data_IF_560810517927
#
_entry.id   IF_560810517927
#
_cell.length_a   1.000
_cell.length_b   1.000
_cell.length_c   1.000
_cell.angle_alpha   90.00
_cell.angle_beta   90.00
_cell.angle_gamma   90.00
#
_symmetry.space_group_name_H-M   'P 1'
#
loop_
_entity.id
_entity.type
_entity.pdbx_description
1 polymer ?
#
# COMPACT_ATOMS: atom_id res chain seq x y z
N UNK A 1 7.99 21.19 3.58
CA UNK A 1 8.07 19.95 3.66
C UNK A 1 9.39 18.97 3.50
N UNK A 2 9.25 17.76 4.46
CA UNK A 2 10.37 17.05 4.64
C UNK A 2 11.29 16.81 3.12
N UNK A 3 11.01 17.05 2.14
CA UNK A 3 11.38 16.31 1.10
C UNK A 3 12.42 17.55 0.66
N UNK A 4 11.49 18.72 0.35
CA UNK A 4 12.28 20.44 0.12
C UNK A 4 13.63 20.31 1.12
N UNK A 5 13.78 19.81 2.57
CA UNK A 5 15.13 19.79 3.60
C UNK A 5 15.58 18.69 2.61
N UNK A 6 15.45 17.79 2.34
CA UNK A 6 16.52 16.74 1.83
C UNK A 6 16.87 17.23 0.73
N UNK A 7 15.95 17.66 -0.49
CA UNK A 7 16.84 18.23 -2.04
C UNK A 7 17.72 19.58 -1.32
N UNK A 8 17.38 20.60 -0.20
CA UNK A 8 18.13 21.90 0.23
C UNK A 8 19.97 20.67 0.94
N UNK A 9 19.51 19.75 1.76
CA UNK A 9 20.57 19.52 2.03
C UNK A 9 21.53 18.52 0.70
N UNK A 10 20.72 17.82 0.12
CA UNK A 10 21.92 17.30 -1.30
C UNK A 10 22.18 18.41 -1.61
N UNK A 11 21.52 19.71 -2.36
CA UNK A 11 22.18 20.52 -3.16
C UNK A 11 23.46 21.34 -2.53
N UNK A 12 23.76 21.17 -1.07
CA UNK A 12 24.38 21.58 -0.09
C UNK A 12 25.78 20.61 -0.27
N UNK A 13 25.67 19.53 0.08
CA UNK A 13 26.13 18.66 0.20
C UNK A 13 27.50 18.13 -0.87
N UNK A 14 26.43 17.96 -2.08
CA UNK A 14 27.44 17.30 -2.98
C UNK A 14 28.06 18.03 -3.74
N UNK A 15 29.42 17.24 -4.47
CA UNK A 15 30.28 18.19 -4.86
C UNK A 15 30.20 18.08 -6.26
N UNK A 16 29.55 17.67 -6.85
CA UNK A 16 29.83 17.64 -8.26
C UNK A 16 28.97 18.61 -9.09
N UNK A 17 28.22 19.63 -8.37
CA UNK A 17 27.57 21.06 -8.61
C UNK A 17 26.42 20.43 -9.54
N UNK A 18 25.77 19.72 -8.64
CA UNK A 18 24.16 18.94 -9.41
C UNK A 18 22.91 19.67 -8.09
N UNK A 19 22.40 20.16 -9.12
CA UNK A 19 21.07 21.01 -8.10
C UNK A 19 20.35 20.02 -8.70
N UNK A 20 19.27 19.45 -7.31
CA UNK A 20 18.16 18.89 -7.65
C UNK A 20 16.83 19.88 -6.98
N UNK A 21 15.36 20.07 -8.23
CA UNK A 21 14.58 20.72 -8.07
C UNK A 21 13.48 19.77 -8.06
N UNK A 22 12.64 19.84 -6.51
CA UNK A 22 11.19 18.90 -6.56
C UNK A 22 10.54 19.87 -6.98
N UNK A 23 9.74 19.45 -7.62
CA UNK A 23 8.19 19.99 -7.91
C UNK A 23 7.00 19.02 -6.65
N UNK A 24 5.95 19.80 -6.26
CA UNK A 24 5.19 18.72 -5.81
C UNK A 24 4.02 19.02 -6.53
N UNK A 25 3.17 18.04 -7.03
CA UNK A 25 1.48 18.26 -7.62
C UNK A 25 1.16 17.43 -7.32
N UNK A 26 -0.32 18.05 -6.97
CA UNK A 26 -1.40 17.92 -6.73
C UNK A 26 -2.30 16.92 -7.65
N UNK A 27 -1.86 17.53 -9.10
CA UNK A 27 -2.64 16.70 -10.26
C UNK A 27 -1.50 16.17 -11.25
N UNK A 28 -0.61 15.33 -10.57
CA UNK A 28 0.43 14.39 -10.94
C UNK A 28 -0.12 13.84 -12.09
N UNK A 29 -0.67 13.18 -12.16
CA UNK A 29 -1.06 12.11 -13.30
C UNK A 29 -1.45 13.01 -14.68
N UNK A 30 -2.10 13.89 -14.52
CA UNK A 30 -2.68 14.82 -15.68
C UNK A 30 -1.39 15.57 -16.27
N UNK A 31 -0.11 16.55 -15.39
CA UNK A 31 0.58 16.53 -15.48
C UNK A 31 1.76 15.89 -16.47
N UNK A 32 1.65 15.03 -16.00
CA UNK A 32 3.15 13.97 -16.23
C UNK A 32 2.74 13.41 -17.74
N UNK A 33 1.85 12.84 -17.60
CA UNK A 33 0.87 12.67 -19.28
C UNK A 33 0.78 13.77 -20.11
N UNK A 34 0.32 14.76 -19.92
CA UNK A 34 0.41 16.03 -21.00
C UNK A 34 1.95 16.24 -21.49
N UNK A 35 3.31 16.16 -20.07
CA UNK A 35 4.57 16.30 -20.52
C UNK A 35 4.66 15.51 -21.55
N UNK A 36 4.84 13.91 -21.29
CA UNK A 36 4.83 12.89 -21.83
C UNK A 36 4.37 12.95 -23.51
N UNK A 37 3.71 13.82 -23.70
CA UNK A 37 2.32 13.26 -25.17
C UNK A 37 2.87 14.40 -25.61
N UNK A 38 3.65 15.67 -24.76
CA UNK A 38 4.59 16.70 -25.99
C UNK A 38 5.98 16.75 -25.97
N UNK A 39 6.97 15.31 -25.41
CA UNK A 39 7.90 14.88 -25.63
C UNK A 39 8.78 15.39 -24.42
N UNK A 40 8.09 16.22 -23.32
CA UNK A 40 8.79 16.52 -22.43
C UNK A 40 8.52 15.63 -21.43
N UNK A 41 9.74 16.42 -19.94
CA UNK A 41 9.02 15.33 -18.81
C UNK A 41 10.20 16.20 -17.74
N UNK A 42 9.98 15.95 -16.49
CA UNK A 42 11.04 15.73 -15.44
C UNK A 42 12.15 15.08 -15.92
N UNK A 43 13.49 14.95 -15.31
CA UNK A 43 14.60 14.18 -15.66
C UNK A 43 14.18 13.07 -14.81
N UNK A 44 13.66 13.11 -13.68
CA UNK A 44 12.99 11.97 -12.83
C UNK A 44 11.92 12.33 -12.17
N UNK A 45 11.15 10.92 -11.70
CA UNK A 45 9.67 11.10 -11.03
C UNK A 45 9.90 9.71 -10.06
N UNK A 46 9.04 10.31 -8.60
CA UNK A 46 8.94 9.42 -7.49
C UNK A 46 7.42 9.33 -7.40
N UNK A 47 7.18 7.99 -7.67
CA UNK A 47 5.83 7.58 -7.53
C UNK A 47 5.93 6.03 -7.44
N UNK A 48 4.53 5.88 -7.54
CA UNK A 48 4.39 4.38 -7.61
C UNK A 48 4.99 3.17 -8.58
N UNK A 49 5.66 2.68 -8.02
CA UNK A 49 6.14 1.67 -9.47
C UNK A 49 5.12 0.79 -10.70
N UNK A 50 4.25 0.49 -9.95
CA UNK A 50 2.98 0.51 -10.76
C UNK A 50 2.54 1.34 -12.15
N UNK A 51 3.46 2.69 -12.02
CA UNK A 51 3.46 3.61 -13.36
C UNK A 51 4.27 2.76 -14.21
N UNK A 52 4.90 1.88 -13.82
CA UNK A 52 5.95 0.81 -15.10
C UNK A 52 4.42 0.70 -16.30
N UNK A 53 3.25 0.35 -15.49
CA UNK A 53 2.39 -0.05 -16.50
C UNK A 53 2.14 0.83 -17.74
N UNK A 54 1.89 1.96 -17.16
CA UNK A 54 1.20 3.10 -17.58
C UNK A 54 2.11 3.90 -18.26
N UNK A 55 3.41 4.02 -18.02
CA UNK A 55 4.13 4.96 -18.76
C UNK A 55 5.50 4.29 -18.54
N UNK A 56 5.48 3.20 -18.57
CA UNK A 56 6.76 2.50 -19.20
C UNK A 56 7.39 2.65 -20.36
N UNK A 57 6.81 3.50 -21.28
CA UNK A 57 7.40 3.61 -22.57
C UNK A 57 8.34 4.99 -22.65
N UNK A 58 7.80 5.56 -21.70
CA UNK A 58 8.49 6.96 -21.10
C UNK A 58 9.45 7.06 -19.92
N UNK A 59 9.82 5.63 -19.66
CA UNK A 59 10.81 5.73 -18.45
C UNK A 59 11.97 4.86 -19.35
N UNK A 60 13.31 5.45 -18.56
CA UNK A 60 14.76 4.27 -18.87
C UNK A 60 14.65 3.23 -18.11
N UNK A 61 15.09 2.18 -19.17
CA UNK A 61 15.95 1.13 -17.64
C UNK A 61 17.02 1.68 -16.76
N UNK A 62 16.81 1.89 -15.92
CA UNK A 62 17.83 1.92 -14.78
C UNK A 62 18.44 0.57 -13.84
N UNK A 63 18.53 -0.39 -14.60
CA UNK A 63 19.21 -1.57 -14.08
C UNK A 63 20.85 -1.40 -13.79
N UNK A 64 21.16 -0.53 -14.43
CA UNK A 64 23.01 -0.37 -14.42
C UNK A 64 23.33 0.86 -13.28
N UNK A 65 22.13 1.19 -12.68
CA UNK A 65 22.41 1.93 -11.76
C UNK A 65 23.41 1.41 -10.40
N UNK A 66 23.02 0.06 -10.39
CA UNK A 66 24.10 -0.44 -9.58
C UNK A 66 26.01 -0.61 -9.65
N UNK A 67 25.73 -0.83 -10.96
CA UNK A 67 27.05 -0.62 -12.00
C UNK A 67 27.65 0.64 -11.69
N UNK A 68 27.05 1.73 -11.96
CA UNK A 68 27.64 3.28 -12.01
C UNK A 68 27.41 3.88 -10.75
N UNK A 69 27.19 3.26 -9.83
CA UNK A 69 27.13 3.87 -8.07
C UNK A 69 27.65 2.32 -7.10
N UNK A 70 27.63 3.14 -6.14
CA UNK A 70 28.21 2.02 -4.86
C UNK A 70 27.41 1.49 -4.32
N UNK A 71 26.32 1.42 -4.72
CA UNK A 71 24.93 0.69 -4.42
C UNK A 71 24.96 -0.18 -4.19
N UNK A 72 25.07 -1.26 -2.80
CA UNK A 72 25.33 -2.57 -3.37
C UNK A 72 23.78 -3.32 -3.32
N UNK A 73 23.60 -3.68 -4.72
CA UNK A 73 22.39 -4.75 -4.70
C UNK A 73 21.84 -5.16 -4.08
N UNK A 74 22.88 -5.97 -3.25
CA UNK A 74 22.12 -7.25 -2.13
C UNK A 74 21.87 -6.89 -0.96
N UNK A 75 21.93 -5.45 -0.55
CA UNK A 75 21.19 -4.87 0.37
C UNK A 75 19.89 -4.20 0.31
N UNK A 76 19.58 -4.21 -0.79
CA UNK A 76 17.77 -3.78 -1.34
C UNK A 76 17.33 -5.18 -1.07
N UNK A 77 15.82 -5.27 -0.58
CA UNK A 77 15.05 -6.07 -0.33
C UNK A 77 14.97 -7.07 -1.77
N UNK A 78 14.92 -8.20 -2.50
CA UNK A 78 14.52 -8.70 -3.52
C UNK A 78 13.27 -8.50 -4.26
N UNK A 79 12.73 -8.93 -3.28
CA UNK A 79 11.17 -8.53 -3.66
C UNK A 79 10.51 -7.32 -4.04
N UNK A 80 11.24 -6.42 -3.31
CA UNK A 80 11.17 -4.46 -3.71
C UNK A 80 11.58 -4.41 -4.95
N UNK A 81 12.95 -4.92 -5.51
CA UNK A 81 13.54 -4.62 -6.74
C UNK A 81 12.91 -5.49 -7.90
N UNK A 82 11.99 -6.56 -7.61
CA UNK A 82 11.27 -7.21 -9.12
C UNK A 82 10.03 -6.34 -8.98
N UNK A 83 9.19 -5.93 -7.84
CA UNK A 83 8.48 -4.52 -8.10
C UNK A 83 8.32 -3.83 -8.70
N UNK A 84 9.90 -3.15 -8.64
CA UNK A 84 10.34 -1.74 -9.63
C UNK A 84 10.68 -2.39 -11.10
N UNK A 85 10.47 -4.16 -11.52
CA UNK A 85 10.97 -4.58 -13.01
C UNK A 85 9.80 -5.37 -13.31
N UNK A 86 9.92 -5.26 -15.07
CA UNK A 86 8.89 -5.96 -15.72
C UNK A 86 10.04 -6.41 -16.48
N UNK A 87 10.24 -8.11 -16.78
CA UNK A 87 10.97 -8.63 -17.89
C UNK A 87 12.50 -8.52 -17.45
N UNK A 88 13.18 -8.25 -18.35
CA UNK A 88 14.52 -7.85 -17.89
C UNK A 88 14.47 -6.12 -17.86
N UNK A 89 13.68 -5.39 -17.35
CA UNK A 89 14.24 -3.83 -17.43
C UNK A 89 13.50 -3.74 -15.95
N UNK A 90 14.91 -3.20 -15.57
CA UNK A 90 14.35 -2.22 -14.03
C UNK A 90 13.78 -0.60 -14.09
N UNK A 91 12.36 0.10 -14.22
CA UNK A 91 11.94 1.37 -14.10
C UNK A 91 12.26 2.15 -12.95
N UNK A 92 12.25 1.44 -11.41
CA UNK A 92 12.24 2.16 -10.45
C UNK A 92 13.76 1.98 -9.52
N UNK A 93 14.34 2.16 -8.72
CA UNK A 93 15.24 1.99 -7.83
C UNK A 93 14.00 2.42 -6.74
N UNK A 94 13.98 1.76 -5.78
CA UNK A 94 13.15 1.63 -4.07
C UNK A 94 13.60 2.88 -3.04
N UNK A 95 12.34 3.56 -2.85
CA UNK A 95 12.66 5.50 -1.89
C UNK A 95 12.06 4.78 -1.10
N UNK A 96 10.89 4.17 -0.89
CA UNK A 96 9.58 3.71 0.14
C UNK A 96 8.90 3.00 -0.24
N UNK A 97 8.52 2.08 0.90
CA UNK A 97 7.39 0.65 0.95
C UNK A 97 6.00 1.29 1.55
N UNK A 98 5.34 1.15 0.78
CA UNK A 98 3.65 1.03 2.05
C UNK A 98 2.93 0.25 2.01
N UNK A 99 2.81 -0.66 2.77
CA UNK A 99 2.05 -2.13 3.22
C UNK A 99 0.86 -1.47 3.64
N UNK A 100 -0.19 -1.89 3.51
CA UNK A 100 -1.34 -2.65 4.59
C UNK A 100 -1.28 -3.84 5.78
N UNK A 101 -1.56 -2.99 6.83
CA UNK A 101 -1.34 -4.29 7.99
C UNK A 101 -2.99 -4.32 8.93
N UNK A 102 -2.91 -5.48 9.83
CA UNK A 102 -3.74 -5.61 10.85
C UNK A 102 -3.65 -4.26 12.20
N UNK A 103 -4.54 -3.66 12.28
CA UNK A 103 -3.78 -3.01 13.63
C UNK A 103 -5.23 -3.49 14.38
N UNK A 104 -4.61 -3.69 15.79
CA UNK A 104 -5.68 -3.97 16.66
C UNK A 104 -5.49 -3.08 18.38
N UNK A 105 -6.40 -3.02 19.23
CA UNK A 105 -6.32 -2.31 20.26
C UNK A 105 -6.67 -3.09 21.29
N UNK A 106 -5.02 -3.13 22.08
CA UNK A 106 -5.00 -4.18 22.91
C UNK A 106 -5.35 -3.81 24.51
N UNK A 107 -5.95 -3.25 24.26
CA UNK A 107 -6.71 -1.86 25.50
C UNK A 107 -8.24 -3.04 25.53
N UNK A 108 -8.70 -2.79 24.33
CA UNK A 108 -9.86 -3.42 24.28
C UNK A 108 -10.18 -4.92 24.14
N UNK A 109 -9.03 -5.77 23.51
CA UNK A 109 -8.50 -7.26 24.21
C UNK A 109 -8.39 -7.62 25.02
N UNK A 110 -7.84 -6.86 26.09
CA UNK A 110 -7.61 -7.00 27.14
C UNK A 110 -9.60 -7.04 27.76
N UNK A 111 -10.24 -5.88 27.86
CA UNK A 111 -11.43 -5.67 28.62
C UNK A 111 -12.16 -6.57 28.07
N UNK A 112 -12.50 -7.45 26.77
CA UNK A 112 -12.69 -8.59 26.29
C UNK A 112 -12.48 -9.49 26.65
N UNK A 113 -11.46 -10.00 27.39
CA UNK A 113 -11.06 -11.02 28.21
C UNK A 113 -10.23 -11.93 26.58
N UNK A 114 -9.78 -11.24 26.33
CA UNK A 114 -8.94 -11.73 24.64
C UNK A 114 -7.62 -11.69 25.38
N UNK A 115 -6.75 -12.43 24.71
CA UNK A 115 -5.12 -12.25 25.08
C UNK A 115 -4.37 -11.25 23.87
N UNK A 116 -4.15 -9.88 24.27
CA UNK A 116 -3.92 -8.69 23.59
C UNK A 116 -2.61 -9.09 22.72
N UNK A 117 -1.75 -10.03 22.96
CA UNK A 117 -0.81 -10.71 22.16
C UNK A 117 -0.83 -11.57 21.74
N UNK A 118 -2.30 -12.04 21.27
CA UNK A 118 -3.03 -13.03 20.31
C UNK A 118 -4.02 -12.39 19.53
N UNK A 119 -3.74 -11.61 18.19
CA UNK A 119 -4.57 -12.10 17.36
C UNK A 119 -4.98 -11.98 16.15
N UNK A 120 -5.81 -12.07 16.01
CA UNK A 120 -6.66 -13.45 14.81
C UNK A 120 -5.60 -13.34 13.66
N UNK A 121 -5.47 -14.72 13.28
CA UNK A 121 -4.95 -15.02 12.54
C UNK A 121 -5.41 -15.49 10.79
N UNK A 122 -6.71 -15.58 10.93
CA UNK A 122 -7.69 -15.76 10.02
C UNK A 122 -9.11 -14.96 10.09
N UNK A 123 -9.98 -14.80 9.56
CA UNK A 123 -11.30 -13.91 9.08
C UNK A 123 -12.48 -14.61 10.12
N UNK A 124 -12.44 -16.27 9.93
CA UNK A 124 -12.98 -16.46 11.65
C UNK A 124 -12.93 -16.09 12.81
N UNK A 125 -11.55 -16.13 13.22
CA UNK A 125 -10.87 -15.41 14.25
C UNK A 125 -11.56 -14.12 14.50
N UNK A 126 -11.22 -12.98 13.57
CA UNK A 126 -11.57 -12.18 13.34
C UNK A 126 -13.02 -11.51 13.71
N UNK A 127 -13.50 -12.09 13.19
CA UNK A 127 -15.61 -12.23 13.68
C UNK A 127 -16.11 -12.44 14.71
N UNK A 128 -15.04 -13.64 15.32
CA UNK A 128 -15.91 -13.85 16.42
C UNK A 128 -14.41 -13.09 17.41
N UNK A 129 -13.67 -13.08 17.87
CA UNK A 129 -13.00 -11.51 18.09
C UNK A 129 -13.83 -10.54 18.21
N UNK A 130 -13.86 -10.13 16.85
CA UNK A 130 -15.00 -8.95 17.35
C UNK A 130 -16.25 -8.99 17.75
N UNK A 131 -17.13 -10.01 17.65
CA UNK A 131 -18.14 -9.94 18.61
C UNK A 131 -17.92 -10.00 20.26
N UNK A 132 -17.15 -10.29 20.39
CA UNK A 132 -16.57 -10.28 22.04
C UNK A 132 -16.23 -8.99 22.68
N UNK A 133 -15.88 -8.06 21.53
CA UNK A 133 -15.19 -7.09 21.97
C UNK A 133 -16.15 -5.21 21.76
N UNK A 134 -17.13 -5.72 21.40
CA UNK A 134 -18.24 -4.81 20.75
C UNK A 134 -19.51 -4.57 22.21
N UNK A 135 -19.31 -3.44 22.48
CA UNK A 135 -20.07 -3.02 23.80
C UNK A 135 -20.64 -1.64 23.30
N UNK A 136 -22.10 -2.01 22.42
CA UNK A 136 -22.91 -1.24 22.20
C UNK A 136 -23.41 0.20 23.04
N UNK A 137 -23.12 -0.20 24.34
CA UNK A 137 -23.66 0.57 25.18
C UNK A 137 -22.14 1.72 25.83
N UNK A 138 -21.82 1.56 25.38
CA UNK A 138 -19.75 1.99 24.92
C UNK A 138 -19.74 2.89 23.74
N UNK A 139 -20.49 2.79 22.84
CA UNK A 139 -20.38 2.41 21.48
C UNK A 139 -18.93 2.15 20.98
N UNK A 140 -18.47 0.79 21.11
CA UNK A 140 -17.89 0.18 20.99
C UNK A 140 -17.36 -0.66 19.55
N UNK A 141 -16.95 -0.85 18.65
CA UNK A 141 -17.37 -1.93 17.57
C UNK A 141 -15.57 -2.75 17.56
N UNK A 142 -16.19 -4.27 17.40
CA UNK A 142 -15.29 -5.13 17.11
C UNK A 142 -14.13 -4.74 16.40
N UNK A 143 -14.63 -4.57 15.14
CA UNK A 143 -14.41 -4.22 13.95
C UNK A 143 -14.54 -2.62 13.14
N UNK A 144 -12.97 -2.75 12.46
CA UNK A 144 -13.22 -1.40 11.90
C UNK A 144 -13.35 -1.41 10.35
N UNK A 145 -14.59 -1.74 9.45
CA UNK A 145 -14.26 -2.14 7.79
C UNK A 145 -15.15 -0.84 7.40
N UNK A 146 -14.61 -0.13 6.48
CA UNK A 146 -15.42 0.89 5.95
C UNK A 146 -16.06 0.69 4.84
N UNK A 147 -17.40 1.29 4.33
CA UNK A 147 -17.87 1.15 3.24
C UNK A 147 -17.43 1.97 2.05
N UNK A 148 -16.42 2.86 2.47
CA UNK A 148 -16.27 3.77 0.94
C UNK A 148 -14.63 3.51 0.87
N UNK A 149 -14.05 3.25 1.89
CA UNK A 149 -12.53 2.91 1.45
C UNK A 149 -11.90 2.25 0.96
N UNK A 150 -11.85 2.19 -0.52
CA UNK A 150 -12.05 1.35 -1.46
C UNK A 150 -10.40 0.34 -1.29
N UNK A 151 -9.22 0.99 -1.15
CA UNK A 151 -7.66 0.54 -0.95
C UNK A 151 -8.27 -0.55 0.49
N UNK A 152 -8.42 -0.15 1.89
CA UNK A 152 -9.18 -1.44 2.80
C UNK A 152 -9.73 -2.31 2.11
N UNK A 153 -10.82 -2.05 1.82
CA UNK A 153 -11.65 -3.05 1.03
C UNK A 153 -10.46 -3.82 -0.22
N UNK A 154 -10.53 -3.15 -0.62
CA UNK A 154 -9.71 -4.45 -2.13
C UNK A 154 -8.59 -5.28 -1.07
N UNK A 155 -7.81 -4.84 -0.60
CA UNK A 155 -6.79 -5.43 0.32
C UNK A 155 -7.16 -6.51 1.42
N UNK A 156 -8.22 -6.50 2.04
CA UNK A 156 -9.21 -7.11 1.96
C UNK A 156 -9.70 -8.48 1.81
N UNK A 157 -10.61 -8.17 0.60
CA UNK A 157 -11.03 -8.85 -0.50
C UNK A 157 -10.07 -9.98 -1.24
N UNK A 158 -8.97 -9.11 -1.36
CA UNK A 158 -7.64 -10.05 -2.01
C UNK A 158 -7.31 -11.33 -1.53
N UNK A 159 -7.47 -11.60 0.17
CA UNK A 159 -7.28 -12.41 1.15
C UNK A 159 -7.92 -13.36 1.03
N UNK A 160 -9.54 -12.76 0.46
CA UNK A 160 -10.95 -13.87 0.10
C UNK A 160 -10.53 -14.89 -1.27
N UNK A 161 -10.31 -14.11 -2.27
CA UNK A 161 -10.82 -14.27 -3.65
C UNK A 161 -10.06 -14.16 -4.66
N UNK A 162 -8.57 -13.31 -4.49
CA UNK A 162 -7.29 -12.92 -4.97
C UNK A 162 -8.15 -11.60 -5.94
N UNK A 163 -7.37 -11.75 -7.14
CA UNK A 163 -8.33 -10.38 -7.79
C UNK A 163 -9.27 -10.36 -8.44
N UNK A 164 -9.91 -8.96 -8.67
CA UNK A 164 -10.59 -8.34 -9.28
C UNK A 164 -11.16 -8.52 -10.90
N UNK A 165 -9.74 -8.23 -10.87
CA UNK A 165 -9.53 -8.40 -12.97
C UNK A 165 -8.15 -9.62 -13.01
N UNK A 166 -8.95 -10.14 -13.61
CA UNK A 166 -7.88 -11.43 -14.29
C UNK A 166 -7.35 -11.11 -15.61
N UNK A 167 -5.98 -11.94 -15.81
CA UNK A 167 -5.64 -11.86 -17.34
C UNK A 167 -5.65 -13.52 -17.78
N UNK A 168 -5.97 -13.50 -18.89
CA UNK A 168 -6.61 -14.75 -19.34
C UNK A 168 -5.72 -14.78 -20.75
N UNK A 169 -4.43 -15.06 -21.05
CA UNK A 169 -4.27 -14.81 -22.08
C UNK A 169 -4.34 -13.63 -23.19
N UNK A 170 -3.82 -12.79 -22.14
CA UNK A 170 -3.68 -11.22 -22.70
C UNK A 170 -5.29 -10.43 -23.01
N UNK A 171 -6.20 -11.65 -22.30
CA UNK A 171 -7.89 -10.66 -22.21
C UNK A 171 -8.06 -10.61 -20.88
N UNK A 172 -8.22 -9.31 -20.45
CA UNK A 172 -8.79 -8.96 -18.78
C UNK A 172 -10.22 -9.61 -18.92
N UNK A 173 -10.65 -10.04 -17.68
CA UNK A 173 -11.92 -10.64 -17.05
C UNK A 173 -12.39 -10.14 -16.14
N UNK A 174 -13.44 -9.42 -15.55
CA UNK A 174 -13.76 -9.46 -14.17
C UNK A 174 -14.04 -10.48 -13.61
N UNK A 175 -14.23 -10.27 -12.34
CA UNK A 175 -13.51 -12.02 -11.76
C UNK A 175 -14.42 -11.30 -9.99
N UNK A 176 -15.69 -10.64 -10.05
CA UNK A 176 -16.78 -10.87 -8.83
C UNK A 176 -17.50 -11.58 -8.92
N UNK A 177 -18.59 -12.22 -9.78
CA UNK A 177 -19.49 -12.99 -9.86
C UNK A 177 -19.12 -14.70 -10.05
N UNK A 178 -19.04 -15.41 -9.42
CA UNK A 178 -18.85 -16.29 -9.03
C UNK A 178 -17.54 -16.78 -8.18
N UNK A 179 -16.96 -15.98 -7.51
CA UNK A 179 -16.13 -15.75 -6.59
C UNK A 179 -16.54 -16.20 -5.26
N UNK A 180 -16.26 -17.22 -5.08
CA UNK A 180 -16.77 -17.84 -3.67
C UNK A 180 -15.81 -16.77 -2.20
N UNK A 181 -14.95 -16.70 -2.67
CA UNK A 181 -14.13 -15.62 -1.60
C UNK A 181 -14.70 -13.92 -1.41
N UNK A 182 -15.09 -13.66 -2.91
CA UNK A 182 -15.72 -12.47 -2.29
C UNK A 182 -17.26 -12.72 -1.58
N UNK A 183 -17.59 -13.73 -2.57
CA UNK A 183 -18.96 -14.13 -1.88
C UNK A 183 -19.24 -13.93 0.08
N UNK A 184 -18.09 -14.52 0.43
CA UNK A 184 -17.63 -14.89 1.76
C UNK A 184 -17.34 -13.90 2.40
N UNK A 185 -16.69 -12.60 2.02
CA UNK A 185 -16.34 -11.74 2.49
C UNK A 185 -17.73 -10.77 2.81
N UNK A 186 -18.38 -10.75 1.80
CA UNK A 186 -19.50 -10.33 1.60
C UNK A 186 -20.28 -10.54 2.68
N UNK A 187 -20.65 -11.94 3.16
CA UNK A 187 -21.86 -12.14 3.76
C UNK A 187 -20.80 -12.13 5.04
N UNK A 188 -20.25 -12.14 5.12
CA UNK A 188 -18.78 -11.88 6.74
C UNK A 188 -19.34 -10.34 6.88
N UNK A 189 -19.05 -9.64 5.93
CA UNK A 189 -19.37 -8.04 6.26
C UNK A 189 -20.88 -7.92 6.86
N UNK A 190 -21.61 -8.03 5.92
CA UNK A 190 -23.17 -8.20 6.66
C UNK A 190 -23.10 -8.70 7.54
N UNK A 191 -22.89 -9.60 7.67
CA UNK A 191 -23.41 -10.40 9.27
C UNK A 191 -22.22 -9.56 10.55
N UNK A 192 -21.22 -8.68 10.26
CA UNK A 192 -20.54 -8.37 11.09
C UNK A 192 -21.58 -6.82 11.69
N UNK A 193 -22.07 -6.18 10.20
CA UNK A 193 -23.56 -5.21 10.72
C UNK A 193 -24.35 -5.58 11.18
N UNK A 194 -25.11 -6.59 10.50
CA UNK A 194 -26.67 -6.85 11.22
C UNK A 194 -26.43 -7.15 12.42
N UNK A 195 -25.39 -7.39 13.36
CA UNK A 195 -25.11 -7.80 14.82
C UNK A 195 -24.43 -6.23 15.37
N UNK A 196 -24.08 -5.28 14.70
CA UNK A 196 -23.40 -4.32 15.22
C UNK A 196 -22.04 -4.32 15.61
N UNK A 197 -21.16 -5.48 15.02
CA UNK A 197 -19.75 -5.68 15.38
C UNK A 197 -19.16 -4.58 14.48
N UNK A 198 -19.55 -4.76 13.66
CA UNK A 198 -18.41 -3.20 12.48
C UNK A 198 -20.14 -2.21 12.51
N UNK A 199 -19.19 -0.60 11.96
CA UNK A 199 -20.05 0.34 12.22
C UNK A 199 -20.30 0.21 10.75
N UNK A 200 -21.53 0.93 10.38
CA UNK A 200 -21.69 1.60 8.74
C UNK A 200 -21.68 2.77 9.08
N UNK A 201 -19.70 3.17 8.77
CA UNK A 201 -19.21 3.93 8.48
C UNK A 201 -18.56 4.33 6.95
N UNK A 202 -18.59 5.41 6.43
CA UNK A 202 -17.28 5.74 4.77
C UNK A 202 -16.11 5.32 5.37
N UNK A 203 -15.73 5.97 6.28
CA UNK A 203 -14.27 5.60 6.93
C UNK A 203 -14.68 5.59 8.25
N UNK A 204 -13.58 4.81 9.07
CA UNK A 204 -14.01 4.41 10.52
C UNK A 204 -12.55 4.94 10.97
N UNK A 205 -11.26 5.50 10.40
CA UNK A 205 -10.12 6.22 11.08
C UNK A 205 -10.34 7.00 12.22
N UNK A 206 -11.43 8.36 12.22
CA UNK A 206 -11.67 8.95 13.34
C UNK A 206 -12.33 7.74 14.67
N UNK A 207 -13.15 7.13 14.55
CA UNK A 207 -13.27 6.11 16.16
C UNK A 207 -12.12 4.71 16.05
N UNK A 208 -11.32 4.78 14.72
CA UNK A 208 -9.85 4.15 15.71
C UNK A 208 -9.18 4.45 16.17
N UNK A 209 -8.79 6.03 15.88
CA UNK A 209 -8.37 7.48 16.70
C UNK A 209 -9.21 7.54 18.15
N UNK A 210 -10.33 7.17 18.03
CA UNK A 210 -11.14 7.80 19.50
C UNK A 210 -10.46 6.18 20.71
N UNK A 211 -9.96 4.84 19.99
CA UNK A 211 -9.82 3.78 20.75
C UNK A 211 -11.59 3.30 20.68
N UNK A 212 -12.70 3.57 19.37
CA UNK A 212 -13.44 2.72 19.61
C UNK A 212 -13.71 1.69 18.76
N UNK A 213 -12.69 1.08 17.87
CA UNK A 213 -12.36 0.12 17.26
C UNK A 213 -11.66 -0.80 17.81
N UNK A 214 -11.83 -1.99 17.69
CA UNK A 214 -11.09 -3.32 17.95
C UNK A 214 -9.76 -3.51 17.57
N UNK A 215 -10.47 -4.04 16.08
CA UNK A 215 -9.58 -4.32 15.24
C UNK A 215 -9.87 -3.83 13.26
N UNK A 216 -9.05 -3.36 12.83
CA UNK A 216 -8.96 -2.71 11.35
C UNK A 216 -7.61 -2.71 10.64
N UNK A 217 -7.75 -2.73 9.36
CA UNK A 217 -6.97 -2.84 8.65
C UNK A 217 -6.62 -1.26 8.16
N UNK A 218 -5.48 -1.09 7.88
CA UNK A 218 -4.82 0.55 7.16
C UNK A 218 -3.35 0.35 7.18
N UNK A 219 -2.96 1.49 6.45
CA UNK A 219 -1.46 1.85 6.40
C UNK A 219 -0.95 2.73 7.36
N UNK A 220 0.66 2.65 7.34
CA UNK A 220 1.42 3.54 8.09
C UNK A 220 0.62 4.80 8.97
N UNK A 221 -0.37 5.25 8.72
CA UNK A 221 -0.75 6.64 8.69
C UNK A 221 -2.14 5.82 10.12
N UNK A 222 -2.01 5.25 10.22
CA UNK A 222 -3.56 5.11 11.06
C UNK A 222 -1.96 4.75 12.73
N UNK A 223 -1.21 4.37 12.37
CA UNK A 223 -0.46 4.73 13.87
C UNK A 223 -0.52 6.15 14.57
N UNK A 224 -0.68 7.18 13.78
CA UNK A 224 -0.52 8.66 14.08
C UNK A 224 -1.41 8.83 14.89
N UNK A 225 -2.95 8.70 14.77
CA UNK A 225 -4.32 8.88 15.38
C UNK A 225 -4.00 7.91 16.69
N UNK A 226 -3.59 6.67 16.86
CA UNK A 226 -3.89 5.99 18.00
C UNK A 226 -2.47 6.51 18.63
N UNK A 227 -1.06 6.59 18.49
CA UNK A 227 -0.59 7.53 19.21
C UNK A 227 -0.70 8.70 19.81
N UNK A 228 -1.72 9.54 19.11
CA UNK A 228 -1.94 10.85 20.03
C UNK A 228 -3.26 10.67 20.66
N UNK A 229 -4.07 9.31 20.34
CA UNK A 229 -5.20 9.10 22.05
C UNK A 229 -4.35 8.09 22.71
N UNK A 230 -3.18 7.99 22.87
CA UNK A 230 -2.73 6.79 23.68
C UNK A 230 -2.84 5.40 23.84
N UNK A 231 -3.62 5.02 22.64
CA UNK A 231 -3.92 3.75 22.57
C UNK A 231 -2.59 2.45 22.97
N UNK A 232 -2.91 1.60 23.57
CA UNK A 232 -2.28 0.21 23.46
C UNK A 232 -2.25 -0.53 22.38
N UNK A 233 -1.44 -0.77 21.05
CA UNK A 233 -2.52 -1.25 20.20
C UNK A 233 -0.74 -2.38 19.42
N UNK A 234 -1.07 -3.44 18.54
CA UNK A 234 -0.52 -4.14 17.73
C UNK A 234 -0.67 -4.04 16.16
N UNK A 235 0.40 -3.94 15.50
CA UNK A 235 0.22 -4.28 14.24
C UNK A 235 0.81 -5.53 13.66
N UNK A 236 -0.15 -6.12 12.94
CA UNK A 236 0.69 -7.75 12.24
C UNK A 236 0.43 -7.71 10.23
N UNK A 237 0.21 -8.76 10.27
CA UNK A 237 -0.04 -8.94 8.52
C UNK A 237 -1.63 -9.19 8.76
N UNK A 238 -2.48 -8.93 8.41
CA UNK A 238 -3.91 -9.13 7.53
C UNK A 238 -3.77 -10.38 8.05
N UNK A 239 -5.31 -11.01 8.45
CA UNK A 239 -5.60 -11.91 8.76
C UNK A 239 -5.58 -12.93 7.43
N UNK A 240 -5.05 -14.05 7.13
CA UNK A 240 -5.15 -14.69 5.56
C UNK A 240 -6.20 -15.76 5.66
N UNK A 241 -6.80 -16.14 4.41
CA UNK A 241 -7.86 -17.05 4.22
C UNK A 241 -7.41 -18.14 3.03
N UNK A 242 -7.79 -18.91 2.60
CA UNK A 242 -7.22 -19.87 1.47
C UNK A 242 -6.79 -19.64 0.31
N UNK A 243 -6.79 -18.03 0.25
CA UNK A 243 -5.95 -17.69 -0.69
C UNK A 243 -3.96 -18.06 -0.73
N UNK A 244 -3.45 -18.05 0.76
CA UNK A 244 -2.70 -18.06 0.90
C UNK A 244 -1.85 -17.00 1.77
N UNK A 245 -0.65 -17.29 1.94
CA UNK A 245 0.51 -16.03 2.87
C UNK A 245 0.31 -14.95 1.66
N UNK A 246 -0.45 -13.98 1.90
CA UNK A 246 0.15 -12.71 0.68
C UNK A 246 -0.45 -11.40 1.99
N UNK A 247 0.73 -10.32 1.47
CA UNK A 247 0.43 -8.88 2.13
C UNK A 247 0.42 -8.08 1.09
N UNK A 248 0.15 -7.04 0.39
CA UNK A 248 0.15 -6.08 -0.35
C UNK A 248 0.66 -4.73 -0.15
N UNK A 249 1.62 -4.63 -0.83
CA UNK A 249 2.80 -3.40 -0.80
C UNK A 249 3.05 -2.66 -1.68
N UNK A 250 2.99 -1.15 -1.80
CA UNK A 250 4.07 -0.85 -2.78
C UNK A 250 4.81 -0.19 -2.74
N UNK A 251 5.38 -0.22 -3.63
CA UNK A 251 7.01 0.21 -3.44
C UNK A 251 7.27 1.51 -4.11
N UNK A 252 6.87 2.65 -3.45
CA UNK A 252 7.80 4.60 -4.27
C UNK A 252 8.89 3.67 -4.78
N UNK A 253 9.43 4.69 -5.53
CA UNK A 253 10.70 4.37 -6.19
C UNK A 253 11.13 5.90 -7.37
N UNK A 254 12.06 5.97 -7.39
CA UNK A 254 12.67 6.97 -8.61
C UNK A 254 12.88 5.94 -9.79
N UNK A 255 12.30 6.64 -10.88
CA UNK A 255 12.04 6.45 -12.07
C UNK A 255 12.76 7.95 -12.63
N UNK A 256 13.90 7.33 -13.77
CA UNK A 256 14.44 8.05 -14.88
C UNK A 256 13.46 8.19 -15.93
N UNK A 257 13.38 9.05 -16.35
CA UNK A 257 12.10 9.54 -18.06
C UNK A 257 13.51 9.45 -19.33
N UNK A 258 12.36 9.00 -20.07
CA UNK A 258 13.29 8.94 -21.62
C UNK A 258 13.73 10.61 -22.28
N UNK A 259 13.11 11.69 -21.20
CA UNK A 259 13.45 12.91 -21.78
C UNK A 259 14.56 13.19 -21.08
N UNK A 260 15.44 12.75 -20.35
CA UNK A 260 16.64 12.67 -19.04
C UNK A 260 17.71 12.46 -20.46
N UNK A 261 18.37 13.33 -20.36
CA UNK A 261 20.01 13.16 -20.90
C UNK A 261 20.44 11.89 -20.31
N UNK A 262 21.92 11.72 -20.98
CA UNK A 262 22.57 10.43 -20.20
C UNK A 262 23.59 11.44 -19.23
N UNK A 263 23.75 12.70 -19.05
CA UNK A 263 24.01 13.72 -17.71
C UNK A 263 23.36 13.95 -16.64
N UNK A 264 21.95 13.61 -16.86
CA UNK A 264 20.96 13.92 -16.19
C UNK A 264 20.55 12.46 -15.73
N UNK A 265 20.77 11.26 -16.36
CA UNK A 265 20.96 10.46 -15.71
C UNK A 265 21.61 9.72 -14.70
N UNK A 266 22.97 10.40 -15.30
CA UNK A 266 23.93 9.99 -13.87
C UNK A 266 23.98 11.11 -12.69
N UNK A 267 23.30 12.27 -13.46
CA UNK A 267 22.81 13.00 -11.93
C UNK A 267 22.20 12.81 -11.05
N UNK A 268 21.09 12.29 -11.50
CA UNK A 268 19.95 11.65 -10.92
C UNK A 268 20.84 10.32 -10.20
N UNK A 269 21.79 9.24 -10.51
CA UNK A 269 22.00 8.60 -10.24
C UNK A 269 22.97 9.04 -8.83
N UNK A 270 23.42 9.77 -8.91
CA UNK A 270 24.41 10.06 -7.57
C UNK A 270 23.28 10.86 -6.99
N UNK A 271 22.13 11.20 -6.84
CA UNK A 271 21.21 11.53 -5.93
C UNK A 271 20.70 10.20 -5.42
N UNK A 272 20.06 9.23 -6.02
CA UNK A 272 20.16 7.96 -5.73
C UNK A 272 20.71 7.42 -4.61
N UNK A 273 22.24 7.34 -5.14
CA UNK A 273 23.49 6.98 -4.42
C UNK A 273 23.28 7.68 -2.89
N UNK A 274 23.17 9.11 -2.74
CA UNK A 274 23.50 9.81 -1.89
C UNK A 274 22.15 9.41 -1.06
N UNK A 275 20.99 9.47 -1.51
CA UNK A 275 19.73 8.78 -0.13
C UNK A 275 19.78 7.71 0.45
N UNK A 276 20.89 6.28 -0.12
CA UNK A 276 20.64 5.43 0.02
C UNK A 276 22.07 4.73 1.06
N UNK A 277 23.22 5.69 0.77
CA UNK A 277 24.22 5.45 1.61
C UNK A 277 24.24 5.88 2.94
N UNK A 278 24.85 5.12 3.29
CA UNK A 278 24.74 4.91 4.81
C UNK A 278 26.38 5.51 5.59
N UNK A 279 26.22 6.81 6.19
CA UNK A 279 27.47 7.24 6.55
C UNK A 279 28.23 6.35 7.91
N UNK A 280 29.19 6.77 8.47
CA UNK A 280 30.00 5.79 9.29
C UNK A 280 29.52 5.88 10.72
N UNK A 281 28.54 6.51 10.48
CA UNK A 281 27.28 6.43 12.53
C UNK A 281 26.22 5.51 11.78
N UNK A 282 26.16 4.64 10.21
CA UNK A 282 25.11 4.34 10.08
C UNK A 282 23.48 5.30 9.52
N UNK A 283 23.92 6.43 10.01
CA UNK A 283 22.55 7.33 9.76
C UNK A 283 22.88 7.22 7.90
N UNK A 284 21.77 7.62 7.19
CA UNK A 284 21.15 7.75 5.82
C UNK A 284 19.89 8.24 5.46
N UNK A 285 20.14 9.18 4.59
CA UNK A 285 18.60 9.86 4.22
C UNK A 285 17.53 8.77 4.46
N UNK A 286 17.79 7.68 3.83
CA UNK A 286 16.45 6.22 3.78
C UNK A 286 16.09 6.24 5.46
N UNK A 287 16.97 6.55 6.08
CA UNK A 287 16.98 5.83 7.34
C UNK A 287 16.21 7.03 8.43
N UNK A 288 16.88 8.42 7.87
CA UNK A 288 16.12 8.97 8.82
C UNK A 288 14.64 9.57 7.87
N UNK A 289 14.74 9.00 6.99
CA UNK A 289 13.27 9.39 5.71
C UNK A 289 12.16 8.28 6.68
N UNK A 290 12.25 6.97 7.25
CA UNK A 290 11.92 5.75 7.80
C UNK A 290 11.46 6.23 8.95
N UNK A 291 12.20 6.46 9.63
CA UNK A 291 12.28 6.68 11.17
C UNK A 291 11.08 7.82 11.49
N UNK A 292 11.10 9.05 10.47
CA UNK A 292 10.30 10.72 11.05
C UNK A 292 9.01 10.42 10.09
N UNK A 293 9.16 9.36 9.22
CA UNK A 293 7.63 9.55 8.44
C UNK A 293 6.72 8.17 8.54
N UNK A 294 7.22 6.96 9.55
CA UNK A 294 6.78 5.58 9.60
C UNK A 294 6.92 4.90 8.94
N UNK A 295 7.48 4.69 7.51
CA UNK A 295 7.50 3.86 6.67
C UNK A 295 8.19 2.80 6.74
N UNK A 296 8.15 1.54 6.34
CA UNK A 296 8.92 0.61 6.39
C UNK A 296 10.46 0.63 5.78
N UNK A 297 11.25 -0.05 6.21
CA UNK A 297 12.28 -0.29 5.29
C UNK A 297 12.46 -0.60 3.85
N UNK A 298 13.06 -1.02 2.80
CA UNK A 298 13.46 -1.71 2.14
C UNK A 298 14.65 -2.00 1.28
N UNK A 299 15.46 -2.02 2.64
CA UNK A 299 16.90 -2.38 2.93
C UNK A 299 17.16 -2.82 4.14
N UNK A 300 18.31 -4.13 3.51
CA UNK A 300 18.58 -4.70 5.17
C UNK A 300 19.39 -3.90 6.20
N UNK A 301 20.44 -2.93 5.40
CA UNK A 301 21.00 -2.17 5.79
C UNK A 301 20.26 -1.19 6.88
N UNK A 302 19.16 -0.87 6.14
CA UNK A 302 18.12 0.37 7.07
C UNK A 302 17.61 -0.84 8.39
N UNK A 303 16.93 -2.04 7.94
CA UNK A 303 16.46 -2.75 8.54
C UNK A 303 17.35 -3.38 10.18
N UNK A 304 18.73 -3.39 9.81
CA UNK A 304 19.52 -3.88 10.86
C UNK A 304 19.87 -2.85 11.71
N UNK A 305 19.33 -1.53 11.10
CA UNK A 305 20.08 -0.88 12.24
C UNK A 305 19.25 -0.59 13.64
N UNK A 306 20.30 0.06 14.79
CA UNK A 306 19.79 -0.01 16.00
C UNK A 306 18.95 1.09 16.34
N UNK A 307 18.42 1.81 16.15
CA UNK A 307 17.57 2.97 16.15
C UNK A 307 16.08 2.50 15.36
N UNK A 308 16.66 1.88 14.17
CA UNK A 308 15.16 1.39 13.48
C UNK A 308 14.72 -0.35 14.03
N UNK A 309 15.44 -0.56 14.74
CA UNK A 309 15.31 -1.65 15.44
C UNK A 309 14.70 -1.77 16.90
N UNK A 310 14.43 -0.23 17.49
CA UNK A 310 14.23 0.24 18.83
C UNK A 310 12.74 0.91 18.01
N UNK A 311 12.19 0.94 16.93
CA UNK A 311 11.32 1.56 16.78
C UNK A 311 10.44 0.34 16.88
N UNK A 312 9.51 0.28 17.54
CA UNK A 312 8.62 -0.87 17.29
C UNK A 312 7.65 -1.26 16.54
N UNK A 313 7.08 -0.03 15.78
CA UNK A 313 6.07 0.22 14.50
C UNK A 313 6.74 -0.26 13.77
N UNK A 314 8.14 0.72 13.67
CA UNK A 314 8.45 -0.07 12.09
C UNK A 314 9.08 -1.46 11.83
N UNK A 315 9.57 -1.68 12.96
CA UNK A 315 10.05 -3.40 13.36
C UNK A 315 8.59 -4.22 12.74
N UNK A 316 7.66 -4.05 13.88
CA UNK A 316 6.83 -4.77 13.26
C UNK A 316 5.53 -4.80 12.04
N UNK A 317 5.93 -3.54 11.34
CA UNK A 317 5.85 -3.59 9.97
C UNK A 317 6.54 -4.48 9.32
N UNK A 318 7.56 -4.19 9.31
CA UNK A 318 8.92 -5.05 8.28
C UNK A 318 8.87 -6.35 8.99
N UNK A 319 8.33 -7.17 10.12
CA UNK A 319 7.78 -8.44 10.34
C UNK A 319 6.50 -9.02 9.55
N UNK A 320 6.03 -8.17 9.81
CA UNK A 320 4.27 -8.67 8.76
C UNK A 320 4.57 -8.71 7.55
N UNK A 321 5.74 -7.95 6.47
CA UNK A 321 5.63 -8.46 5.57
C UNK A 321 6.29 -9.06 4.96
N UNK A 322 5.32 -10.51 4.10
CA UNK A 322 5.66 -11.88 3.81
C UNK A 322 7.13 -11.46 2.52
N UNK A 323 8.02 -12.33 2.91
CA UNK A 323 8.97 -12.22 2.17
C UNK A 323 8.52 -12.00 0.07
N UNK A 324 7.81 -12.81 -0.41
CA UNK A 324 6.83 -12.17 -1.66
C UNK A 324 5.46 -11.44 -1.64
N UNK A 325 5.60 -10.37 -1.09
CA UNK A 325 4.70 -9.69 -1.59
C UNK A 325 4.05 -9.32 -2.67
N UNK A 326 2.72 -8.96 -2.48
CA UNK A 326 1.57 -8.80 -3.87
C UNK A 326 1.79 -7.20 -4.05
N UNK A 327 1.46 -7.46 -5.57
CA UNK A 327 1.30 -5.68 -5.89
C UNK A 327 0.34 -4.96 -4.22
N UNK A 328 0.48 -3.76 -4.43
CA UNK A 328 -0.36 -2.85 -3.33
C UNK A 328 -1.74 -2.56 -4.17
N UNK A 329 -1.93 -2.21 -5.34
CA UNK A 329 -2.92 -2.28 -5.85
C UNK A 329 -3.55 -3.43 -6.96
N UNK A 330 -4.26 -4.31 -5.88
CA UNK A 330 -4.17 -5.29 -6.46
C UNK A 330 -5.26 -5.32 -8.34
N UNK A 331 -4.21 -5.76 -9.12
CA UNK A 331 -4.54 -6.06 -10.45
C UNK A 331 -3.63 -4.81 -11.26
N UNK A 332 -2.66 -4.26 -10.80
CA UNK A 332 -1.93 -3.04 -10.73
C UNK A 332 -1.64 -2.86 -12.18
N UNK A 333 -1.34 -4.38 -12.90
CA UNK A 333 -0.90 -4.35 -14.21
C UNK A 333 -2.52 -3.97 -14.92
N UNK A 334 -3.44 -4.19 -14.59
CA UNK A 334 -4.46 -3.59 -15.39
C UNK A 334 -5.08 -2.23 -15.59
N UNK A 335 -4.70 -1.55 -16.60
CA UNK A 335 -4.47 -0.35 -17.02
C UNK A 335 -5.72 0.91 -16.66
N UNK A 336 -7.28 -0.55 -16.27
CA UNK A 336 -8.58 0.26 -16.02
C UNK A 336 -8.74 0.04 -14.39
N UNK A 337 -7.61 -0.21 -13.60
CA UNK A 337 -7.94 -0.44 -12.43
C UNK A 337 -8.34 0.65 -11.39
N UNK A 338 -8.55 1.70 -11.60
CA UNK A 338 -8.61 2.62 -11.34
C UNK A 338 -10.30 3.19 -10.95
N UNK A 339 -10.65 2.74 -11.98
CA UNK A 339 -11.76 2.40 -12.11
C UNK A 339 -12.55 2.15 -11.26
N UNK A 340 -11.89 0.93 -11.37
CA UNK A 340 -12.53 -0.42 -10.34
C UNK A 340 -12.64 0.15 -8.99
N UNK A 341 -11.44 0.70 -8.94
CA UNK A 341 -11.57 0.55 -6.96
C UNK A 341 -12.15 1.91 -6.62
N UNK A 342 -12.32 3.11 -7.91
CA UNK A 342 -13.21 4.27 -7.31
C UNK A 342 -14.43 4.25 -7.45
N UNK A 343 -15.25 3.58 -8.05
CA UNK A 343 -16.36 3.41 -8.93
C UNK A 343 -17.36 1.98 -8.31
N UNK A 344 -16.74 0.78 -8.70
CA UNK A 344 -17.32 -0.02 -8.31
C UNK A 344 -17.18 -1.18 -7.06
N UNK A 345 -16.07 -0.71 -6.51
CA UNK A 345 -15.58 -1.85 -5.55
C UNK A 345 -16.89 -0.82 -4.38
N UNK A 346 -16.67 0.43 -4.21
CA UNK A 346 -17.56 1.34 -3.11
C UNK A 346 -19.00 1.13 -3.30
N UNK A 347 -19.03 1.26 -4.38
CA UNK A 347 -20.85 0.89 -4.70
C UNK A 347 -21.38 -0.48 -4.18
N UNK A 348 -20.11 -1.45 -4.47
CA UNK A 348 -20.80 -2.73 -4.36
C UNK A 348 -20.83 -2.78 -2.83
N UNK A 349 -19.90 -2.52 -1.95
CA UNK A 349 -19.99 -1.94 -0.38
C UNK A 349 -20.76 -1.63 -0.14
N UNK A 350 -21.37 -0.53 -0.45
CA UNK A 350 -21.83 0.34 -0.06
C UNK A 350 -23.52 -0.15 -0.22
N UNK A 351 -23.61 -0.76 -1.11
CA UNK A 351 -24.93 -1.64 -1.34
C UNK A 351 -25.44 -2.77 -0.50
N UNK A 352 -24.48 -3.41 0.07
CA UNK A 352 -24.46 -4.50 1.01
C UNK A 352 -24.59 -3.97 2.32
N UNK A 353 -24.18 -2.84 3.15
CA UNK A 353 -23.76 -2.04 4.11
C UNK A 353 -24.87 -1.94 4.39
N UNK A 354 -25.21 -0.86 3.20
CA UNK A 354 -27.29 0.16 3.52
C UNK A 354 -28.74 -1.31 2.87
N UNK A 355 -28.11 -2.14 3.08
CA UNK A 355 -28.87 -3.20 2.69
C UNK A 355 -29.89 -3.22 1.73
N UNK A 356 -29.41 -2.59 0.79
CA UNK A 356 -29.98 -2.32 -0.99
C UNK A 356 -29.93 -3.06 -1.76
N UNK A 357 -28.95 -4.02 -1.30
CA UNK A 357 -28.82 -5.26 -2.76
C UNK A 357 -28.36 -6.65 -1.57
N UNK A 358 -28.84 -7.30 -1.95
CA UNK A 358 -28.33 -9.11 -1.60
C UNK A 358 -27.18 -9.24 -1.87
N UNK A 359 -26.05 -9.73 -1.40
CA UNK A 359 -25.13 -10.28 -1.76
C UNK A 359 -24.88 -10.43 -3.01
N UNK A 360 -25.61 -11.53 -3.86
CA UNK A 360 -25.74 -12.20 -5.20
C UNK A 360 -25.97 -10.94 -6.24
N UNK A 361 -26.76 -10.00 -5.65
CA UNK A 361 -26.84 -8.79 -6.45
C UNK A 361 -26.15 -7.66 -6.33
N UNK A 362 -25.46 -7.60 -5.67
CA UNK A 362 -23.88 -6.79 -5.64
C UNK A 362 -22.59 -7.08 -6.45
N UNK A 363 -22.43 -8.50 -6.30
CA UNK A 363 -21.72 -9.18 -6.73
C UNK A 363 -21.62 -8.91 -8.50
N UNK A 364 -23.42 -9.42 -8.75
CA UNK A 364 -23.36 -9.50 -10.28
C UNK A 364 -23.21 -7.94 -11.06
N UNK A 365 -23.71 -6.62 -10.21
CA UNK A 365 -23.84 -5.32 -10.70
C UNK A 365 -22.12 -5.36 -11.03
N UNK A 366 -21.11 -5.57 -9.81
CA UNK A 366 -19.91 -4.81 -9.79
C UNK A 366 -19.28 -5.85 -10.88
N UNK A 367 -19.80 -7.43 -11.28
CA UNK A 367 -19.30 -8.08 -12.53
C UNK A 367 -19.11 -7.11 -13.59
N UNK A 368 -20.90 -6.80 -13.93
CA UNK A 368 -21.39 -5.96 -14.55
C UNK A 368 -20.67 -4.69 -15.32
N UNK A 369 -20.31 -3.97 -14.32
CA UNK A 369 -19.56 -2.74 -14.00
C UNK A 369 -17.90 -3.17 -14.52
N UNK A 370 -17.38 -3.79 -13.67
CA UNK A 370 -15.90 -4.17 -14.16
C UNK A 370 -15.72 -4.58 -15.63
N UNK A 371 -16.75 -5.72 -16.34
CA UNK A 371 -16.62 -5.95 -17.70
C UNK A 371 -16.84 -4.75 -18.64
N UNK A 372 -17.52 -3.74 -18.22
CA UNK A 372 -17.79 -2.54 -19.22
C UNK A 372 -16.26 -2.04 -18.81
N UNK A 373 -15.53 -1.99 -17.99
CA UNK A 373 -14.21 -1.35 -18.08
C UNK A 373 -13.72 -1.89 -18.81
N UNK A 374 -13.42 -3.51 -18.55
CA UNK A 374 -11.98 -4.51 -19.05
C UNK A 374 -12.49 -4.51 -20.42
N UNK A 375 -13.90 -4.31 -20.76
CA UNK A 375 -14.00 -4.40 -22.48
C UNK A 375 -13.36 -3.43 -23.66
N UNK A 376 -13.15 -2.12 -22.75
CA UNK A 376 -12.36 -1.00 -23.19
C UNK A 376 -10.77 -1.67 -23.45
N UNK A 377 -10.41 -2.07 -22.85
CA UNK A 377 -8.71 -2.69 -22.65
C UNK A 377 -8.64 -4.05 -23.87
N UNK A 378 -9.57 -4.35 -24.03
CA UNK A 378 -9.59 -5.70 -24.42
C UNK A 378 -9.87 -5.64 -26.16
N UNK A 379 -9.66 -4.64 -26.87
CA UNK A 379 -9.29 -4.11 -28.13
C UNK A 379 -8.70 -4.46 -29.22
#
# INVERSE_FOLDING_TARGET
>A
SDVYKRQDKFNKENKDGIKVKMDISSDFDSQLSTAFAAGEGPTMILSSSAYRFTYGDYLQDVSDVFDKTDLDKTDFIQSYLDYCSDDDKTYFVPFQVVGYYMYWNKDLFKQAGLDPETPPVNWDEWAKDAAKITDSSKNIYGSGISYDYAYQIAHIMQRFGGLAVTDDNGKWKANFENNAGYEKFLNMYKDMIDKGDNPVEADTDSMVSAGQVGITVGGPWVTAGLDTAGVDYGIGLIPQDDAGDMNSVEVIGFGITTAASDAEKEAAYKFIEWWNTQDKDGSSPALEWSLKNGFPAYTYSVQNNDEYKANKKLSAMSAANPEAPTDFIVDSNFPGINAVLSDVIPEMINSVAFGNSSVEEALTKAQEATQKIVDKYNK
#
